data_IF_223732958825
#
_entry.id   IF_223732958825
#
_cell.length_a   1.000
_cell.length_b   1.000
_cell.length_c   1.000
_cell.angle_alpha   90.00
_cell.angle_beta   90.00
_cell.angle_gamma   90.00
#
_symmetry.space_group_name_H-M   'P 1'
#
loop_
_entity.id
_entity.type
_entity.pdbx_description
1 polymer ?
#
# COMPACT_ATOMS: atom_id res chain seq x y z
N UNK A 1 5.01 -1.92 18.72
CA UNK A 1 5.02 -3.09 17.82
C UNK A 1 4.52 -3.34 16.29
N UNK A 2 5.45 -3.83 15.69
CA UNK A 2 5.34 -3.81 14.23
C UNK A 2 5.67 -4.90 13.96
N UNK A 3 4.27 -4.96 12.96
CA UNK A 3 3.63 -6.16 11.96
C UNK A 3 4.53 -6.00 10.50
N UNK A 4 5.09 -7.23 10.54
CA UNK A 4 5.66 -7.48 9.40
C UNK A 4 5.62 -8.67 9.15
N UNK A 5 6.62 -8.81 7.23
CA UNK A 5 5.88 -9.44 6.23
C UNK A 5 5.66 -11.15 7.21
N UNK A 6 6.94 -11.57 7.50
CA UNK A 6 7.01 -13.12 8.38
C UNK A 6 5.97 -12.66 9.65
N UNK A 7 5.55 -12.03 10.38
CA UNK A 7 4.35 -12.10 10.99
C UNK A 7 2.98 -11.81 10.46
N UNK A 8 2.85 -11.29 9.32
CA UNK A 8 1.61 -11.26 9.05
C UNK A 8 1.51 -12.25 8.35
N UNK A 9 2.92 -13.57 7.42
CA UNK A 9 2.13 -14.47 7.47
C UNK A 9 1.78 -16.15 8.31
N UNK A 10 2.67 -15.49 9.07
CA UNK A 10 2.23 -16.57 10.45
C UNK A 10 1.47 -16.38 10.79
N UNK A 11 0.41 -15.13 10.97
CA UNK A 11 -0.87 -14.85 11.47
C UNK A 11 -1.72 -15.03 10.74
N UNK A 12 -1.29 -15.16 9.23
CA UNK A 12 -2.61 -15.97 8.46
C UNK A 12 -2.59 -17.05 8.63
N UNK A 13 -1.34 -17.63 7.68
CA UNK A 13 -1.28 -19.16 8.09
C UNK A 13 -2.31 -19.38 9.12
N UNK A 14 -1.56 -19.30 10.52
CA UNK A 14 -2.44 -19.80 11.72
C UNK A 14 -4.55 -19.89 11.66
N UNK A 15 -5.02 -18.27 11.22
CA UNK A 15 -6.38 -18.14 11.00
C UNK A 15 -6.75 -19.34 9.72
N UNK A 16 -6.12 -19.12 8.64
CA UNK A 16 -6.04 -19.68 7.56
C UNK A 16 -6.57 -21.46 7.53
N UNK A 17 -5.07 -21.75 8.10
CA UNK A 17 -4.50 -23.46 8.21
C UNK A 17 -4.34 -23.50 6.94
N UNK A 18 -3.57 -22.41 6.01
CA UNK A 18 -2.75 -22.28 4.79
C UNK A 18 -1.17 -22.74 5.36
N UNK A 19 -0.53 -23.16 4.32
CA UNK A 19 0.69 -23.45 4.42
C UNK A 19 1.29 -22.31 4.24
N UNK A 20 2.33 -21.23 5.47
CA UNK A 20 2.86 -20.18 5.87
C UNK A 20 4.07 -19.82 4.30
N UNK A 21 4.61 -20.78 3.75
CA UNK A 21 4.53 -21.05 2.18
C UNK A 21 4.03 -20.50 1.25
N UNK A 22 3.03 -21.04 0.84
CA UNK A 22 2.03 -20.23 0.06
C UNK A 22 0.91 -19.27 0.47
N UNK A 23 0.91 -18.80 1.93
CA UNK A 23 0.41 -17.67 1.92
C UNK A 23 1.48 -16.27 1.87
N UNK A 24 2.81 -16.57 1.98
CA UNK A 24 4.21 -15.57 1.46
C UNK A 24 4.07 -15.55 0.39
N UNK A 25 3.78 -16.61 -0.87
CA UNK A 25 3.62 -16.29 -2.36
C UNK A 25 2.95 -15.66 -2.51
N UNK A 26 1.30 -15.89 -2.19
CA UNK A 26 0.09 -15.34 -2.29
C UNK A 26 0.65 -13.40 -2.15
N UNK A 27 1.46 -12.97 -0.70
CA UNK A 27 1.71 -11.64 -0.24
C UNK A 27 2.51 -10.97 -0.86
N UNK A 28 3.85 -11.90 -1.63
CA UNK A 28 4.62 -11.16 -2.37
C UNK A 28 4.13 -11.23 -3.91
N UNK A 29 3.10 -12.20 -3.83
CA UNK A 29 2.36 -11.60 -5.62
C UNK A 29 1.62 -10.67 -5.65
N UNK A 30 0.72 -9.92 -4.07
CA UNK A 30 -0.23 -9.24 -3.97
C UNK A 30 1.08 -7.72 -3.91
N UNK A 31 2.02 -7.57 -3.69
CA UNK A 31 2.94 -6.80 -3.20
C UNK A 31 3.10 -6.11 -4.83
N UNK A 32 3.58 -7.21 -5.97
CA UNK A 32 3.63 -7.33 -7.25
C UNK A 32 2.55 -6.22 -8.09
N UNK A 33 1.64 -7.26 -7.76
CA UNK A 33 0.39 -6.61 -8.63
C UNK A 33 0.26 -5.00 -8.55
N UNK A 34 0.47 -4.88 -7.22
CA UNK A 34 -0.05 -3.32 -6.66
C UNK A 34 0.61 -2.55 -7.02
N UNK A 35 2.46 -3.44 -7.18
CA UNK A 35 3.11 -2.09 -7.42
C UNK A 35 2.97 -1.78 -9.02
N UNK A 36 2.68 -2.86 -9.87
CA UNK A 36 2.76 -2.45 -10.83
C UNK A 36 1.60 -1.89 -11.47
N UNK A 37 0.22 -1.79 -10.52
CA UNK A 37 -0.90 -1.09 -10.58
C UNK A 37 -0.17 0.63 -10.59
N UNK A 38 0.28 0.27 -9.30
CA UNK A 38 0.59 1.82 -8.92
C UNK A 38 1.47 2.78 -9.73
N UNK A 39 2.27 2.20 -10.44
CA UNK A 39 3.19 2.23 -11.16
C UNK A 39 2.36 3.02 -12.67
N UNK A 40 1.87 2.25 -13.13
CA UNK A 40 1.12 2.89 -14.28
C UNK A 40 0.20 4.20 -13.94
N UNK A 41 0.10 4.38 -12.29
CA UNK A 41 -0.92 5.39 -12.33
C UNK A 41 -1.97 4.95 -12.04
N UNK A 42 -2.01 3.97 -11.35
CA UNK A 42 -3.47 3.25 -11.37
C UNK A 42 -4.03 3.63 -9.41
N UNK A 43 -5.13 3.41 -9.32
CA UNK A 43 -5.37 2.85 -7.54
C UNK A 43 -5.73 2.01 -7.29
N UNK A 44 -5.96 1.54 -6.06
CA UNK A 44 -5.95 0.62 -5.53
C UNK A 44 -7.06 1.01 -4.22
N UNK A 45 -7.84 0.22 -3.95
CA UNK A 45 -9.18 0.52 -3.29
C UNK A 45 -9.23 -1.10 -2.61
N UNK A 46 -9.13 -0.81 -1.22
CA UNK A 46 -9.29 -2.07 -0.36
C UNK A 46 -10.66 -1.50 0.25
N UNK A 47 -11.67 -2.49 0.13
CA UNK A 47 -13.03 -1.55 0.99
C UNK A 47 -13.26 -1.90 2.34
N UNK A 48 -13.50 -1.23 3.25
CA UNK A 48 -13.28 -1.02 4.49
C UNK A 48 -12.04 -1.47 5.08
N UNK A 49 -11.25 -0.64 4.21
CA UNK A 49 -9.86 -0.74 5.30
C UNK A 49 -8.89 0.56 4.53
N UNK A 50 -8.16 0.78 3.50
CA UNK A 50 -7.45 1.65 2.51
C UNK A 50 -7.42 2.05 1.19
N UNK A 51 -6.98 3.15 0.72
CA UNK A 51 -6.86 3.51 -0.50
C UNK A 51 -5.93 4.16 -0.59
N UNK A 52 -5.14 3.03 -2.13
CA UNK A 52 -3.90 3.74 -2.61
C UNK A 52 -4.21 4.71 -3.40
N UNK A 53 -3.39 5.80 -3.42
CA UNK A 53 -3.49 6.37 -4.73
C UNK A 53 -1.43 7.08 -4.93
N UNK A 54 -1.87 7.34 -6.00
CA UNK A 54 -0.39 8.18 -6.76
C UNK A 54 -0.98 9.59 -6.82
N UNK A 55 0.24 10.28 -6.52
CA UNK A 55 -0.05 11.85 -6.74
C UNK A 55 1.17 12.28 -7.44
N UNK A 56 0.66 13.14 -8.65
CA UNK A 56 2.52 13.76 -9.43
C UNK A 56 2.48 15.56 -8.67
N UNK A 57 4.04 15.24 -8.16
CA UNK A 57 4.18 16.55 -7.56
C UNK A 57 5.01 17.50 -8.67
N UNK A 58 4.46 18.47 -9.23
CA UNK A 58 5.51 19.45 -10.29
C UNK A 58 6.02 20.82 -9.07
N UNK A 59 7.47 21.02 -9.25
CA UNK A 59 7.58 21.86 -8.58
C UNK A 59 7.84 22.50 -9.49
N UNK A 60 7.93 24.41 -9.80
CA UNK A 60 8.35 25.14 -10.87
C UNK A 60 9.77 25.46 -10.86
N UNK A 61 10.55 25.40 -11.89
CA UNK A 61 11.98 25.81 -11.84
C UNK A 61 11.94 27.43 -11.84
N UNK A 62 13.16 27.80 -10.89
CA UNK A 62 13.36 29.06 -10.39
C UNK A 62 15.07 28.98 -10.87
N UNK A 63 15.71 30.50 -10.79
CA UNK A 63 16.83 30.76 -10.23
C UNK A 63 17.81 29.95 -9.82
N UNK A 64 17.74 29.22 -8.55
CA UNK A 64 18.34 28.16 -8.02
C UNK A 64 18.18 26.74 -8.29
N UNK A 65 16.80 26.31 -8.46
CA UNK A 65 16.66 25.15 -8.77
C UNK A 65 15.78 24.60 -9.95
N UNK A 66 16.15 23.79 -10.70
CA UNK A 66 15.37 23.42 -12.00
C UNK A 66 14.16 22.58 -11.38
N UNK A 67 13.28 22.89 -12.62
CA UNK A 67 11.84 22.07 -12.70
C UNK A 67 11.62 20.95 -12.16
N UNK A 68 11.12 20.48 -11.52
CA UNK A 68 11.18 19.29 -10.60
C UNK A 68 9.63 18.23 -10.65
N UNK A 69 9.64 17.01 -11.10
CA UNK A 69 8.74 16.30 -11.04
C UNK A 69 9.32 15.10 -10.52
N UNK A 70 8.13 14.58 -9.83
CA UNK A 70 8.21 13.38 -8.94
C UNK A 70 6.75 12.55 -8.51
N UNK A 71 6.45 11.46 -7.67
CA UNK A 71 5.16 11.06 -7.83
C UNK A 71 5.63 10.38 -6.69
N UNK A 72 4.69 10.15 -5.32
CA UNK A 72 4.47 9.29 -4.13
C UNK A 72 3.00 8.87 -3.89
N UNK A 73 3.05 7.71 -3.28
CA UNK A 73 2.13 7.38 -3.05
C UNK A 73 1.42 8.03 -1.88
N UNK A 74 -0.01 7.74 -2.02
CA UNK A 74 -0.63 8.50 -0.60
C UNK A 74 -1.52 7.77 -0.36
N UNK A 75 -1.80 7.48 1.02
CA UNK A 75 -2.48 6.55 1.63
C UNK A 75 -3.67 7.44 2.74
N UNK A 76 -4.80 6.68 2.11
CA UNK A 76 -5.88 7.33 2.92
C UNK A 76 -6.68 5.64 3.69
N UNK A 77 -6.92 6.11 5.08
CA UNK A 77 -7.96 4.58 5.84
C UNK A 77 -9.49 5.22 5.47
N UNK A 78 -9.88 4.43 5.41
CA UNK A 78 -11.78 4.08 4.71
C UNK A 78 -12.27 4.67 6.11
N UNK A 79 -13.65 5.33 5.90
CA UNK A 79 -14.55 5.85 6.83
C UNK A 79 -14.44 4.51 8.29
N UNK A 80 -14.50 3.52 7.43
CA UNK A 80 -14.95 2.31 8.38
C UNK A 80 -13.28 2.18 9.22
N UNK A 81 -12.59 2.43 8.71
CA UNK A 81 -11.04 2.02 9.23
C UNK A 81 -10.84 3.17 10.39
N UNK A 82 -11.02 3.94 10.08
CA UNK A 82 -11.11 5.49 11.08
C UNK A 82 -11.94 5.54 11.90
N UNK A 83 -13.59 4.91 11.82
CA UNK A 83 -14.31 4.65 13.27
C UNK A 83 -13.74 3.62 13.84
N UNK A 84 -13.14 2.53 13.51
CA UNK A 84 -12.54 1.65 14.17
C UNK A 84 -11.19 2.03 15.39
N UNK A 85 -10.38 2.75 14.58
CA UNK A 85 -9.79 3.82 15.44
C UNK A 85 -9.83 4.62 16.50
N UNK A 86 -11.60 5.14 16.36
CA UNK A 86 -11.41 6.44 16.80
C UNK A 86 -12.70 5.84 17.64
N UNK A 87 -13.13 5.16 17.61
CA UNK A 87 -14.41 4.34 18.66
C UNK A 87 -13.87 3.30 19.51
#
# INVERSE_FOLDING_TARGET
MTMTKNSTVQEIGRRTRLKNRDVQLMLETLVEVWTEELISGGRIEIEHFLVLDVQTIERAANHLLPKRRFRRVVVRASKSLRAKLNG
#
